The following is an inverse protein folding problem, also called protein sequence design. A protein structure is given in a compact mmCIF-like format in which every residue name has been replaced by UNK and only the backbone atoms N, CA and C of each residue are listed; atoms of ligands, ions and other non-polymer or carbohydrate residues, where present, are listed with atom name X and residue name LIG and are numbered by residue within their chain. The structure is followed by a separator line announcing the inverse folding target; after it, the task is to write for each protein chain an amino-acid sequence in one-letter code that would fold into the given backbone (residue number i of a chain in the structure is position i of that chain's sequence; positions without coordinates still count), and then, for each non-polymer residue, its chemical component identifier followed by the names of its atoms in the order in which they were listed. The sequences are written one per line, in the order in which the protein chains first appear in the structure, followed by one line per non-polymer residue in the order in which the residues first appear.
data_IF_221479197484
#
_entry.id   IF_221479197484
#
_cell.length_a   1.000
_cell.length_b   1.000
_cell.length_c   1.000
_cell.angle_alpha   90.00
_cell.angle_beta   90.00
_cell.angle_gamma   90.00
#
_symmetry.space_group_name_H-M   'P 1'
#
loop_
_entity.id
_entity.type
_entity.pdbx_description
1 polymer ?
#
# COMPACT_ATOMS: atom_id res chain seq x y z
N UNK A 1 -27.25 -20.50 -9.47
CA UNK A 1 -26.00 -19.56 -8.84
C UNK A 1 -25.22 -20.61 -9.80
N UNK A 2 -24.55 -19.80 -10.93
CA UNK A 2 -23.30 -20.27 -11.95
C UNK A 2 -21.93 -19.47 -10.65
N UNK A 3 -21.82 -19.30 -10.27
CA UNK A 3 -21.45 -17.76 -9.99
C UNK A 3 -19.84 -18.14 -9.04
N UNK A 4 -20.19 -19.01 -8.31
CA UNK A 4 -19.18 -19.47 -7.44
C UNK A 4 -19.66 -18.80 -5.93
N UNK A 5 -19.28 -18.95 -4.85
CA UNK A 5 -18.91 -18.15 -3.47
C UNK A 5 -17.78 -17.90 -3.22
N UNK A 6 -18.03 -16.75 -3.02
CA UNK A 6 -16.71 -15.91 -2.44
C UNK A 6 -17.06 -14.97 -0.76
N UNK A 7 -15.51 -15.78 -0.37
CA UNK A 7 -15.53 -15.42 1.06
C UNK A 7 -14.21 -13.96 1.23
N UNK A 8 -14.52 -13.51 1.69
CA UNK A 8 -13.47 -12.18 2.16
C UNK A 8 -12.58 -12.22 3.55
N UNK A 9 -11.31 -13.22 4.05
CA UNK A 9 -11.17 -13.45 4.81
C UNK A 9 -9.79 -12.11 5.43
N UNK A 10 -9.91 -11.87 6.51
CA UNK A 10 -8.73 -10.45 6.69
C UNK A 10 -8.06 -10.96 7.69
N UNK A 11 -6.80 -10.89 8.24
CA UNK A 11 -6.17 -10.61 9.27
C UNK A 11 -5.63 -9.63 9.55
N UNK A 12 -6.78 -9.17 10.77
CA UNK A 12 -7.27 -8.26 11.71
C UNK A 12 -6.08 -7.88 12.89
N UNK A 13 -4.65 -8.14 12.25
CA UNK A 13 -3.32 -8.38 13.27
C UNK A 13 -2.70 -7.44 12.55
N UNK A 14 -1.02 -6.55 12.99
CA UNK A 14 -0.14 -6.04 12.46
C UNK A 14 1.11 -7.50 12.48
N UNK A 15 0.92 -8.73 12.61
CA UNK A 15 1.76 -9.76 12.37
C UNK A 15 1.23 -10.32 11.46
N UNK A 16 1.79 -11.14 10.74
CA UNK A 16 1.66 -12.13 9.64
C UNK A 16 1.22 -13.34 10.34
N UNK A 17 0.13 -14.37 9.71
CA UNK A 17 -0.77 -15.02 10.41
C UNK A 17 -1.02 -16.39 8.93
N UNK A 18 -0.69 -17.83 9.41
CA UNK A 18 -0.74 -18.55 8.69
C UNK A 18 -2.25 -19.23 9.72
N UNK A 19 -3.09 -19.75 8.40
CA UNK A 19 -4.49 -20.60 9.32
C UNK A 19 -4.49 -21.69 7.98
N UNK A 20 -5.18 -22.84 8.77
CA UNK A 20 -6.02 -23.89 7.97
C UNK A 20 -7.50 -23.27 8.39
N UNK A 21 -8.15 -23.00 7.26
CA UNK A 21 -9.75 -22.45 7.09
C UNK A 21 -10.13 -23.61 6.06
N UNK A 22 -11.38 -23.90 6.96
CA UNK A 22 -12.65 -24.67 6.02
C UNK A 22 -13.56 -23.54 5.60
N UNK A 23 -14.15 -23.26 4.56
CA UNK A 23 -14.89 -22.86 3.77
C UNK A 23 -16.10 -23.79 3.62
N UNK A 24 -17.29 -23.16 3.78
CA UNK A 24 -18.59 -24.09 3.80
C UNK A 24 -18.97 -24.62 2.47
N UNK A 25 -18.39 -24.17 1.38
CA UNK A 25 -18.36 -24.05 -0.06
C UNK A 25 -17.73 -25.37 -0.67
N UNK A 26 -17.83 -26.45 -1.23
CA UNK A 26 -17.38 -27.10 -1.77
C UNK A 26 -17.12 -26.85 -3.14
N UNK A 27 -15.67 -27.18 -3.89
CA UNK A 27 -15.49 -27.11 -5.07
C UNK A 27 -13.92 -26.72 -5.22
N UNK A 28 -13.46 -25.69 -6.31
CA UNK A 28 -12.21 -25.03 -6.68
C UNK A 28 -12.00 -24.46 -6.03
N UNK A 29 -10.96 -23.92 -4.91
CA UNK A 29 -10.85 -22.69 -4.35
C UNK A 29 -9.64 -21.80 -5.53
N UNK A 30 -10.17 -20.25 -5.35
CA UNK A 30 -9.45 -19.76 -6.21
C UNK A 30 -8.46 -18.60 -5.39
N UNK A 31 -7.49 -17.80 -5.34
CA UNK A 31 -7.35 -16.64 -4.53
C UNK A 31 -7.05 -15.35 -5.54
N UNK A 32 -7.48 -14.55 -5.19
CA UNK A 32 -7.99 -13.26 -5.92
C UNK A 32 -7.62 -12.40 -5.50
N UNK A 33 -6.31 -11.60 -6.56
CA UNK A 33 -5.36 -10.44 -5.84
C UNK A 33 -6.35 -9.19 -5.95
N UNK A 34 -7.04 -8.25 -5.26
CA UNK A 34 -7.77 -7.56 -4.86
C UNK A 34 -6.93 -5.63 -5.66
N UNK A 35 -5.44 -5.99 -6.24
CA UNK A 35 -5.09 -4.52 -6.63
C UNK A 35 -4.91 -4.99 -7.64
N UNK A 36 -5.07 -5.60 -8.38
CA UNK A 36 -4.67 -5.98 -10.15
C UNK A 36 -5.96 -6.73 -10.52
N UNK A 37 -6.87 -7.59 -10.09
CA UNK A 37 -7.93 -8.18 -10.77
C UNK A 37 -7.23 -9.56 -10.59
N UNK A 38 -6.21 -9.96 -10.71
CA UNK A 38 -5.74 -11.13 -11.01
C UNK A 38 -5.91 -12.34 -10.34
N UNK A 39 -6.37 -13.90 -10.97
CA UNK A 39 -6.98 -14.51 -10.07
C UNK A 39 -5.63 -16.04 -10.40
N UNK A 40 -5.71 -17.00 -9.32
CA UNK A 40 -4.72 -18.04 -9.22
C UNK A 40 -5.71 -18.96 -8.52
N UNK A 41 -5.58 -20.53 -9.16
CA UNK A 41 -6.26 -21.64 -8.52
C UNK A 41 -4.90 -21.64 -7.34
N UNK A 42 -5.73 -22.32 -6.30
CA UNK A 42 -5.29 -22.89 -5.10
C UNK A 42 -4.49 -24.44 -5.00
N UNK A 43 -3.26 -24.66 -5.37
CA UNK A 43 -2.81 -25.86 -6.16
C UNK A 43 -2.78 -27.06 -5.05
N UNK A 44 -3.08 -26.81 -3.41
CA UNK A 44 -2.97 -27.62 -2.60
C UNK A 44 -4.20 -27.42 -1.50
N UNK A 45 -5.56 -28.22 -1.41
CA UNK A 45 -6.61 -28.11 -1.01
C UNK A 45 -7.19 -29.33 -0.65
N UNK A 46 -8.04 -29.69 0.58
CA UNK A 46 -9.31 -30.92 0.64
C UNK A 46 -10.65 -29.70 0.46
N UNK A 47 -10.99 -31.00 -0.18
CA UNK A 47 -12.51 -30.86 -0.74
C UNK A 47 -13.66 -32.41 -0.11
N UNK A 48 -14.50 -31.99 0.84
CA UNK A 48 -15.56 -33.05 1.08
C UNK A 48 -16.91 -32.54 1.13
N UNK A 49 -17.83 -32.97 2.61
CA UNK A 49 -19.48 -32.73 2.33
C UNK A 49 -19.46 -31.61 3.35
N UNK A 50 -18.39 -31.33 4.07
CA UNK A 50 -18.22 -29.85 4.87
C UNK A 50 -18.02 -28.93 4.48
N UNK A 51 -16.69 -29.11 3.23
CA UNK A 51 -16.93 -27.72 2.32
C UNK A 51 -15.08 -27.82 1.56
N UNK A 52 -14.36 -26.83 1.52
CA UNK A 52 -13.00 -26.99 1.13
C UNK A 52 -12.28 -26.26 2.26
N UNK A 53 -11.33 -27.17 2.58
CA UNK A 53 -9.80 -26.97 3.46
C UNK A 53 -9.00 -26.48 2.76
N UNK A 54 -8.25 -25.50 3.01
CA UNK A 54 -7.34 -25.07 2.61
C UNK A 54 -6.51 -24.49 3.93
N UNK A 55 -4.92 -23.71 3.38
CA UNK A 55 -4.17 -23.37 4.29
C UNK A 55 -3.99 -22.00 3.51
N UNK A 56 -4.29 -20.89 4.34
CA UNK A 56 -3.76 -19.54 3.86
C UNK A 56 -2.82 -18.57 5.04
N UNK A 57 -1.87 -17.84 4.09
CA UNK A 57 -0.85 -17.25 4.76
C UNK A 57 -1.32 -16.05 4.15
N UNK A 58 -1.01 -14.76 5.41
CA UNK A 58 -1.62 -13.95 5.37
C UNK A 58 -0.40 -12.80 6.08
N UNK A 59 -0.28 -11.82 5.14
CA UNK A 59 0.39 -10.65 5.58
C UNK A 59 -0.44 -9.75 6.65
N UNK A 60 0.75 -8.89 7.82
CA UNK A 60 -0.31 -7.79 8.18
C UNK A 60 -1.30 -7.26 7.83
N UNK A 61 -2.49 -7.43 8.00
CA UNK A 61 -3.21 -6.52 7.80
C UNK A 61 -3.96 -6.39 5.77
N UNK A 62 -3.65 -8.24 5.61
CA UNK A 62 -3.96 -8.39 4.38
C UNK A 62 -5.06 -8.92 4.53
N UNK A 63 -6.17 -8.30 3.22
CA UNK A 63 -7.84 -8.99 2.81
C UNK A 63 -7.09 -10.06 1.72
N UNK A 64 -7.39 -11.05 1.56
CA UNK A 64 -7.13 -12.30 0.61
C UNK A 64 -8.68 -12.77 0.49
N UNK A 65 -9.28 -12.70 -0.69
CA UNK A 65 -10.30 -13.14 -1.25
C UNK A 65 -10.22 -14.37 -2.13
N UNK A 66 -11.03 -15.69 -1.28
CA UNK A 66 -11.25 -16.94 -2.29
C UNK A 66 -12.74 -16.93 -2.74
N UNK A 67 -12.01 -17.39 -3.90
CA UNK A 67 -13.51 -17.67 -4.59
C UNK A 67 -13.46 -19.09 -4.60
N UNK A 68 -14.61 -19.90 -4.29
CA UNK A 68 -14.60 -21.01 -4.75
C UNK A 68 -15.66 -21.57 -5.48
N UNK A 69 -15.26 -22.33 -6.70
CA UNK A 69 -15.63 -22.53 -7.91
C UNK A 69 -17.20 -24.13 -7.76
N UNK A 70 -17.82 -24.12 -8.22
CA UNK A 70 -18.95 -25.83 -8.58
C UNK A 70 -18.18 -26.45 -9.49
N UNK A 71 -17.60 -25.79 -10.28
CA UNK A 71 -16.73 -26.75 -11.34
C UNK A 71 -15.33 -26.36 -11.22
N UNK A 72 -14.52 -26.96 -12.11
CA UNK A 72 -12.88 -27.21 -12.13
C UNK A 72 -12.46 -25.79 -12.69
N UNK A 73 -11.37 -25.21 -11.50
CA UNK A 73 -10.84 -23.36 -11.77
C UNK A 73 -10.68 -23.03 -13.42
N UNK A 74 -11.46 -21.82 -13.74
CA UNK A 74 -10.50 -21.50 -14.75
C UNK A 74 -9.76 -20.52 -14.70
N UNK A 75 -8.90 -20.39 -13.68
CA UNK A 75 -8.39 -19.64 -12.95
C UNK A 75 -6.74 -20.35 -13.30
N UNK A 76 -5.66 -19.29 -13.83
CA UNK A 76 -4.36 -20.21 -13.78
C UNK A 76 -3.81 -21.24 -12.82
N UNK A 77 -2.95 -21.79 -13.18
CA UNK A 77 -2.40 -22.61 -11.74
C UNK A 77 -1.29 -21.40 -11.65
N UNK A 78 -0.98 -21.63 -9.87
CA UNK A 78 -0.28 -20.92 -9.29
C UNK A 78 1.26 -20.89 -9.76
N UNK A 79 1.85 -19.54 -9.91
CA UNK A 79 3.03 -19.53 -10.14
C UNK A 79 4.41 -20.50 -9.84
N UNK A 80 4.85 -20.98 -9.56
CA UNK A 80 6.07 -21.91 -9.07
C UNK A 80 7.13 -21.31 -9.02
N UNK A 81 7.62 -20.06 -8.03
CA UNK A 81 8.62 -19.44 -8.36
C UNK A 81 9.50 -19.64 -7.01
N UNK A 82 10.56 -19.06 -6.88
CA UNK A 82 11.73 -18.37 -5.65
C UNK A 82 12.15 -17.88 -6.08
N UNK A 83 11.96 -16.80 -4.92
CA UNK A 83 13.28 -15.73 -5.03
C UNK A 83 14.40 -16.05 -5.07
N UNK A 84 15.25 -15.40 -5.86
CA UNK A 84 15.95 -15.71 -6.14
C UNK A 84 16.99 -14.58 -5.87
N UNK A 85 17.13 -12.95 -5.46
CA UNK A 85 17.79 -12.06 -5.18
C UNK A 85 16.67 -10.80 -4.07
N UNK A 86 17.02 -9.78 -3.44
CA UNK A 86 16.62 -9.36 -2.87
C UNK A 86 17.22 -8.14 -2.72
N UNK A 87 17.03 -6.96 -3.45
CA UNK A 87 17.73 -5.54 -3.63
C UNK A 87 16.95 -4.14 -2.60
N UNK A 88 17.80 -4.14 -0.70
CA UNK A 88 17.44 -2.91 -0.71
C UNK A 88 17.00 -1.29 -1.33
N UNK A 89 16.06 -0.86 -1.46
CA UNK A 89 16.30 0.58 -1.59
C UNK A 89 16.47 0.97 -0.22
N UNK A 90 17.80 1.61 0.41
CA UNK A 90 17.78 1.96 1.90
C UNK A 90 18.24 3.18 1.31
N UNK A 91 18.31 4.21 2.24
CA UNK A 91 19.05 5.25 2.38
C UNK A 91 17.99 6.72 1.89
N UNK A 92 18.91 7.76 1.64
CA UNK A 92 18.02 9.13 0.93
C UNK A 92 17.60 9.03 -0.09
N UNK A 93 16.56 9.63 -0.55
CA UNK A 93 15.89 9.72 -1.00
C UNK A 93 15.61 10.51 -1.55
N UNK A 94 15.87 11.48 -2.78
CA UNK A 94 15.36 13.01 -3.39
C UNK A 94 13.64 13.30 -3.39
N UNK A 95 13.63 14.38 -2.31
CA UNK A 95 12.07 14.84 -1.78
C UNK A 95 11.82 16.51 -1.95
N UNK A 96 10.71 15.88 -2.19
CA UNK A 96 9.82 16.83 -2.56
C UNK A 96 8.10 16.78 -2.07
N UNK A 97 7.50 17.98 -0.86
CA UNK A 97 6.21 17.78 -0.77
C UNK A 97 5.44 18.82 -1.30
N UNK A 98 4.32 18.08 -1.64
CA UNK A 98 2.79 19.16 -2.08
C UNK A 98 2.07 19.06 -1.57
N UNK A 99 1.69 20.40 -1.08
CA UNK A 99 0.26 20.76 -0.19
C UNK A 99 -0.88 20.67 -1.54
N UNK A 100 -1.91 19.84 -1.07
CA UNK A 100 -2.65 19.45 -1.63
C UNK A 100 -4.00 20.21 -1.17
N UNK A 101 -3.71 20.80 0.02
CA UNK A 101 -5.02 21.57 0.91
C UNK A 101 -5.68 22.84 0.07
N UNK A 102 -4.42 23.05 -0.59
CA UNK A 102 -5.11 24.31 -1.44
C UNK A 102 -5.72 23.88 -3.09
N UNK A 103 -5.94 22.50 -3.44
CA UNK A 103 -6.91 22.35 -4.54
C UNK A 103 -8.31 22.63 -4.55
N UNK A 104 -9.17 22.80 -5.21
CA UNK A 104 -10.56 23.42 -5.15
C UNK A 104 -10.98 21.99 -5.35
N UNK A 105 -10.83 20.92 -5.66
CA UNK A 105 -12.08 19.87 -5.66
C UNK A 105 -11.40 19.38 -4.71
N UNK A 106 -10.15 19.39 -3.46
CA UNK A 106 -10.15 19.07 -1.73
C UNK A 106 -10.88 20.12 -0.88
N UNK A 107 -11.25 20.74 -1.60
CA UNK A 107 -11.17 22.24 -0.81
C UNK A 107 -12.85 22.29 -0.16
N UNK A 108 -12.47 22.32 1.28
CA UNK A 108 -13.68 22.08 2.72
C UNK A 108 -14.60 23.23 2.06
N UNK A 109 -15.83 23.13 1.72
CA UNK A 109 -16.85 24.18 1.75
C UNK A 109 -16.51 24.39 3.38
N UNK A 110 -15.57 24.83 4.10
CA UNK A 110 -15.86 25.80 4.73
C UNK A 110 -15.89 27.49 4.29
N UNK A 111 -17.22 28.16 4.16
CA UNK A 111 -17.06 29.15 3.92
C UNK A 111 -16.59 29.93 4.78
N UNK A 112 -14.99 30.58 3.78
CA UNK A 112 -14.16 31.76 4.56
C UNK A 112 -14.99 33.10 5.03
N UNK A 113 -16.15 33.45 4.60
CA UNK A 113 -16.85 34.80 5.00
C UNK A 113 -17.69 34.69 6.47
N UNK A 114 -17.84 33.30 6.74
CA UNK A 114 -18.08 33.46 8.45
C UNK A 114 -17.41 33.45 9.55
N UNK A 115 -16.00 33.08 9.41
CA UNK A 115 -15.27 32.50 10.78
C UNK A 115 -13.97 33.91 10.94
N UNK A 116 -13.79 34.70 10.49
CA UNK A 116 -12.60 35.45 10.37
C UNK A 116 -11.43 35.16 10.58
N UNK A 117 -10.65 35.00 9.35
CA UNK A 117 -8.99 34.53 9.11
C UNK A 117 -8.55 33.71 10.38
N UNK A 118 -8.79 32.29 10.63
CA UNK A 118 -8.48 31.45 10.98
C UNK A 118 -6.73 31.41 10.65
N UNK A 119 -5.60 31.90 11.23
CA UNK A 119 -4.33 31.99 11.12
C UNK A 119 -3.84 30.22 11.94
N UNK A 120 -3.41 29.71 10.95
CA UNK A 120 -3.05 28.44 10.93
C UNK A 120 -1.76 29.00 12.04
N UNK A 121 -1.83 28.24 13.23
CA UNK A 121 -0.19 28.42 14.01
C UNK A 121 0.70 27.74 13.56
N UNK A 122 0.50 27.07 12.93
CA UNK A 122 1.43 26.24 12.40
C UNK A 122 2.76 26.78 11.95
N UNK A 123 3.53 26.49 12.27
CA UNK A 123 5.07 27.20 11.55
C UNK A 123 5.66 26.67 10.18
N UNK A 124 5.92 27.62 9.41
CA UNK A 124 6.27 27.51 8.21
C UNK A 124 6.75 25.80 8.11
N UNK A 125 5.88 25.00 7.17
CA UNK A 125 6.77 23.71 6.84
C UNK A 125 7.84 23.98 6.65
N UNK A 126 9.22 22.98 7.35
CA UNK A 126 10.70 23.11 6.82
C UNK A 126 10.64 21.53 6.05
N UNK A 127 10.72 21.55 4.54
CA UNK A 127 10.49 20.37 3.68
C UNK A 127 12.01 20.28 3.58
N UNK A 128 12.56 19.03 3.71
CA UNK A 128 13.82 18.61 3.66
C UNK A 128 14.35 18.42 2.08
N UNK A 129 15.11 18.17 1.71
CA UNK A 129 15.34 18.23 0.30
C UNK A 129 15.77 16.29 0.01
N UNK A 130 16.18 15.95 1.01
CA UNK A 130 16.12 14.73 1.05
C UNK A 130 15.51 14.01 1.82
N UNK A 131 14.81 12.60 1.86
CA UNK A 131 14.35 12.18 3.47
C UNK A 131 14.22 10.34 3.04
N UNK A 132 14.89 9.77 4.24
CA UNK A 132 15.24 8.53 4.25
C UNK A 132 13.27 7.92 4.26
N UNK A 133 13.21 6.37 4.04
CA UNK A 133 12.13 5.77 4.40
C UNK A 133 12.08 5.93 6.12
N UNK A 134 10.36 6.53 6.33
CA UNK A 134 9.88 6.78 7.82
C UNK A 134 8.83 7.63 7.56
N UNK A 135 8.49 7.63 9.53
CA UNK A 135 7.56 8.59 9.77
C UNK A 135 7.58 9.92 9.44
N UNK A 136 6.99 10.60 8.14
CA UNK A 136 7.60 12.25 8.13
C UNK A 136 7.30 13.17 9.68
N UNK A 137 6.86 12.52 10.39
CA UNK A 137 6.45 13.44 11.84
C UNK A 137 8.09 13.35 12.47
N UNK A 138 8.82 12.60 12.08
CA UNK A 138 10.41 12.90 13.08
C UNK A 138 11.27 13.61 11.86
N UNK A 139 10.69 14.33 10.76
CA UNK A 139 11.33 14.50 9.42
C UNK A 139 10.74 16.25 9.26
N UNK A 140 10.52 16.70 10.10
CA UNK A 140 9.97 17.94 10.37
C UNK A 140 8.39 18.42 9.80
N UNK A 141 7.93 17.15 9.41
CA UNK A 141 6.62 17.11 8.55
C UNK A 141 5.64 16.60 9.61
N UNK A 142 5.49 16.96 10.77
CA UNK A 142 4.66 16.92 11.66
C UNK A 142 2.83 16.94 11.16
N UNK A 143 2.59 18.37 10.93
CA UNK A 143 1.62 18.56 10.53
C UNK A 143 1.45 18.76 8.97
N UNK A 144 2.22 18.18 8.42
CA UNK A 144 2.05 17.82 6.33
C UNK A 144 0.81 17.09 6.53
N UNK A 145 0.16 16.81 5.20
CA UNK A 145 -0.74 16.81 4.36
C UNK A 145 -0.76 17.14 3.44
N UNK A 146 -0.69 15.65 2.16
CA UNK A 146 -0.38 16.00 0.92
C UNK A 146 -0.02 14.48 0.33
N UNK A 147 1.04 15.57 -0.70
CA UNK A 147 1.52 13.82 -1.36
C UNK A 147 2.79 14.10 -1.21
N UNK A 148 4.14 13.32 -0.60
CA UNK A 148 5.32 13.14 -0.88
C UNK A 148 5.81 12.48 -1.85
N UNK A 149 6.93 13.34 -2.49
CA UNK A 149 7.29 13.28 -3.75
C UNK A 149 9.02 12.47 -3.39
N UNK A 150 8.81 10.89 -3.68
CA UNK A 150 10.18 10.43 -3.13
C UNK A 150 10.74 9.98 -4.91
N UNK A 151 12.22 10.31 -4.97
CA UNK A 151 13.06 9.74 -6.33
C UNK A 151 14.57 9.11 -5.73
N UNK A 152 14.79 8.34 -6.71
CA UNK A 152 15.82 7.18 -6.25
C UNK A 152 16.38 6.57 -7.56
N UNK A 153 17.66 6.12 -8.13
CA UNK A 153 17.92 5.34 -8.81
C UNK A 153 18.49 4.26 -8.06
N UNK A 154 17.93 3.37 -8.05
CA UNK A 154 19.01 1.83 -8.38
C UNK A 154 19.04 1.02 -8.75
N UNK A 155 20.24 0.23 -9.00
CA UNK A 155 21.49 -0.55 -9.90
C UNK A 155 20.47 -2.03 -9.52
N UNK A 156 20.05 -2.61 -10.69
CA UNK A 156 19.86 -3.75 -11.11
C UNK A 156 20.71 -4.78 -11.68
N UNK A 157 21.92 -5.36 -10.92
CA UNK A 157 23.49 -6.06 -11.94
C UNK A 157 22.64 -7.08 -12.48
N UNK A 158 21.97 -7.64 -12.86
CA UNK A 158 21.41 -9.27 -13.63
C UNK A 158 20.11 -9.78 -12.94
N UNK A 159 19.50 -9.39 -14.36
CA UNK A 159 17.98 -9.73 -14.33
C UNK A 159 17.59 -11.17 -15.24
N UNK A 160 17.29 -12.18 -14.69
CA UNK A 160 17.29 -13.57 -15.77
C UNK A 160 16.23 -13.63 -16.48
N UNK A 161 15.79 -14.45 -17.31
CA UNK A 161 14.80 -13.49 -18.86
C UNK A 161 13.26 -14.05 -18.53
N UNK A 162 13.23 -15.28 -17.49
CA UNK A 162 12.02 -15.12 -17.07
C UNK A 162 11.58 -14.78 -15.73
N UNK A 163 12.12 -13.73 -15.22
CA UNK A 163 12.74 -13.14 -13.86
C UNK A 163 10.77 -12.31 -13.92
N UNK A 164 10.83 -12.30 -12.10
CA UNK A 164 9.56 -11.65 -12.15
C UNK A 164 10.15 -10.73 -10.97
N UNK A 165 9.60 -9.12 -11.10
CA UNK A 165 10.36 -8.39 -10.03
C UNK A 165 9.19 -7.49 -9.60
N UNK A 166 8.92 -7.71 -8.36
CA UNK A 166 8.06 -6.73 -7.35
C UNK A 166 8.69 -5.85 -6.82
N UNK A 167 7.93 -5.19 -6.43
CA UNK A 167 8.27 -3.82 -5.74
C UNK A 167 7.49 -3.80 -4.46
N UNK A 168 8.47 -4.22 -3.38
CA UNK A 168 7.45 -4.34 -1.82
C UNK A 168 7.77 -3.01 -1.54
N UNK A 169 6.83 -2.16 -0.92
CA UNK A 169 7.20 -0.71 -0.72
C UNK A 169 7.22 -0.60 1.50
N UNK A 170 7.26 -2.23 1.60
CA UNK A 170 7.13 -2.70 3.43
C UNK A 170 5.64 -1.87 3.66
N UNK A 171 5.43 -0.89 5.07
CA UNK A 171 4.71 -0.16 5.13
C UNK A 171 4.41 1.12 4.46
N UNK A 172 3.10 1.97 4.10
CA UNK A 172 2.90 3.02 3.50
C UNK A 172 2.15 3.74 4.42
N UNK A 173 1.62 4.93 4.59
CA UNK A 173 1.05 5.61 5.25
C UNK A 173 0.89 6.62 4.56
N UNK A 174 -0.60 6.33 3.78
CA UNK A 174 -1.76 5.49 3.48
C UNK A 174 -1.62 4.86 2.10
N UNK A 175 -1.15 5.41 1.16
CA UNK A 175 -1.37 4.94 -0.28
C UNK A 175 0.08 5.86 -0.93
N UNK A 176 0.12 5.02 -1.95
CA UNK A 176 1.21 5.38 -2.86
C UNK A 176 1.16 4.70 -4.76
N UNK A 177 1.50 5.70 -5.27
CA UNK A 177 1.56 5.68 -6.57
C UNK A 177 2.97 5.35 -7.10
N UNK A 178 3.49 4.14 -7.88
CA UNK A 178 4.98 3.97 -8.24
C UNK A 178 5.23 4.21 -9.79
N UNK A 179 6.43 4.63 -10.33
CA UNK A 179 6.58 5.08 -11.40
C UNK A 179 8.17 4.51 -11.30
N UNK A 180 8.44 3.65 -12.35
CA UNK A 180 9.67 3.39 -12.83
C UNK A 180 9.52 3.65 -13.83
N UNK A 181 11.45 3.98 -14.10
CA UNK A 181 11.82 4.97 -15.51
C UNK A 181 11.03 5.18 -16.13
N UNK A 182 10.05 6.39 -15.68
CA UNK A 182 8.75 7.55 -15.85
C UNK A 182 7.66 6.74 -16.39
N UNK A 183 7.70 5.58 -16.29
CA UNK A 183 6.41 4.86 -16.57
C UNK A 183 5.52 4.41 -15.23
N UNK A 184 4.12 4.65 -15.31
CA UNK A 184 3.49 4.05 -13.73
C UNK A 184 3.12 2.55 -13.97
N UNK A 185 3.25 2.15 -12.40
CA UNK A 185 3.63 0.83 -12.61
C UNK A 185 2.14 0.10 -11.42
N UNK A 186 1.43 1.81 -10.88
CA UNK A 186 0.70 1.43 -10.43
C UNK A 186 0.35 2.05 -9.25
N UNK A 187 -1.15 1.91 -8.71
CA UNK A 187 -1.25 2.98 -7.43
C UNK A 187 -1.60 1.51 -6.02
N UNK A 188 -1.15 2.11 -4.80
CA UNK A 188 -1.45 0.91 -4.02
C UNK A 188 -1.62 1.53 -2.59
N UNK A 189 -2.72 0.79 -1.68
CA UNK A 189 -3.62 1.21 -0.99
C UNK A 189 -3.70 0.69 0.44
N UNK A 190 -3.85 -0.77 0.38
CA UNK A 190 -3.94 -1.81 1.34
C UNK A 190 -2.52 -3.04 1.06
N UNK A 191 -2.10 -3.47 2.25
CA UNK A 191 -1.46 -4.51 2.69
C UNK A 191 -2.42 -5.69 1.81
N UNK A 192 -0.68 -5.96 1.48
CA UNK A 192 1.00 -6.00 1.84
C UNK A 192 1.03 -4.62 0.10
N UNK A 193 1.50 -4.05 0.37
CA UNK A 193 2.12 -2.87 -0.43
C UNK A 193 3.37 -2.91 -1.69
N UNK A 194 2.71 -4.05 -2.01
CA UNK A 194 3.71 -4.72 -3.35
C UNK A 194 2.81 -4.57 -4.80
N UNK A 195 4.36 -4.02 -5.61
CA UNK A 195 3.15 -4.30 -7.27
C UNK A 195 4.59 -4.45 -8.08
N UNK A 196 3.83 -5.21 -9.12
CA UNK A 196 4.43 -5.99 -9.96
C UNK A 196 5.66 -5.06 -10.77
N UNK A 197 6.28 -4.72 -10.90
CA UNK A 197 7.31 -4.24 -11.71
C UNK A 197 7.61 -4.71 -13.00
N UNK A 198 7.99 -5.86 -12.96
CA UNK A 198 8.29 -6.49 -13.82
C UNK A 198 8.96 -6.07 -15.67
N UNK A 199 7.64 -5.41 -15.59
CA UNK A 199 7.48 -5.07 -17.05
C UNK A 199 8.54 -3.49 -17.31
N UNK A 200 9.14 -2.55 -16.28
CA UNK A 200 9.63 -1.57 -16.21
C UNK A 200 10.97 -1.86 -15.50
N UNK A 201 11.56 -2.58 -14.85
CA UNK A 201 12.88 -2.73 -14.38
C UNK A 201 13.83 -3.40 -15.49
N UNK A 202 14.77 -3.02 -15.72
CA UNK A 202 15.78 -3.41 -16.63
C UNK A 202 17.34 -3.46 -16.13
N UNK A 203 18.60 -4.38 -16.34
CA UNK A 203 19.45 -4.31 -15.90
C UNK A 203 20.19 -3.22 -16.22
N UNK A 204 21.43 -2.82 -14.95
CA UNK A 204 21.65 -1.46 -14.71
C UNK A 204 20.72 -0.67 -13.84
N UNK A 205 20.90 1.00 -13.96
CA UNK A 205 20.34 1.65 -13.37
C UNK A 205 18.94 1.44 -13.65
N UNK A 206 18.04 2.03 -12.78
CA UNK A 206 16.31 2.11 -12.70
C UNK A 206 16.02 3.18 -11.70
N UNK A 207 15.23 3.94 -12.27
CA UNK A 207 14.91 5.60 -11.40
C UNK A 207 13.50 4.76 -11.17
N UNK A 208 13.25 5.28 -9.34
CA UNK A 208 11.87 4.86 -8.90
C UNK A 208 11.52 6.33 -8.40
N UNK A 209 10.16 6.19 -8.84
CA UNK A 209 9.06 7.45 -8.06
C UNK A 209 8.26 6.84 -7.88
N UNK A 210 8.55 7.08 -6.04
CA UNK A 210 6.73 7.21 -5.41
C UNK A 210 6.33 8.12 -4.73
N UNK A 211 4.92 8.10 -5.09
CA UNK A 211 4.32 9.28 -4.55
C UNK A 211 3.35 8.64 -3.84
N UNK A 212 4.10 9.36 -2.20
CA UNK A 212 2.50 8.99 -0.96
C UNK A 212 1.98 9.66 -0.52
N UNK A 213 0.63 9.45 -0.83
CA UNK A 213 -0.34 10.26 -0.13
C UNK A 213 -0.46 10.19 1.74
N UNK A 214 -0.95 10.95 2.54
CA UNK A 214 -1.97 10.46 3.64
C UNK A 214 -3.21 11.53 3.64
N UNK A 215 -3.61 11.03 4.95
CA UNK A 215 -4.97 11.77 5.52
C UNK A 215 -4.69 13.49 5.66
N UNK A 216 -6.03 14.05 5.55
CA UNK A 216 -6.12 15.05 6.10
C UNK A 216 -5.77 15.76 7.95
N UNK A 217 -5.46 14.27 8.21
CA UNK A 217 -5.27 14.20 10.15
C UNK A 217 -4.38 14.80 10.72
N UNK A 218 -3.35 14.93 10.47
CA UNK A 218 -1.91 15.75 10.68
C UNK A 218 -2.36 17.29 10.00
N UNK A 219 -2.74 17.74 9.13
CA UNK A 219 -3.05 19.23 8.99
C UNK A 219 -3.72 19.21 10.10
N UNK A 220 -4.76 18.92 10.57
CA UNK A 220 -6.01 19.03 11.90
C UNK A 220 -5.37 18.91 13.02
N UNK A 221 -4.77 17.99 13.18
CA UNK A 221 -4.47 18.06 14.47
C UNK A 221 -3.43 19.42 15.14
N UNK A 222 -3.27 20.27 14.51
CA UNK A 222 -2.69 21.30 14.56
C UNK A 222 -3.54 22.14 15.04
N UNK A 223 -4.90 21.66 14.95
CA UNK A 223 -6.23 22.61 15.15
C UNK A 223 -6.27 22.06 17.29
N UNK A 224 -6.03 21.55 17.73
CA UNK A 224 -6.08 20.73 18.71
C UNK A 224 -4.91 21.26 20.17
N UNK A 225 -3.85 22.13 19.45
CA UNK A 225 -2.94 22.64 20.18
C UNK A 225 -3.67 24.29 20.39
N UNK A 226 -4.58 24.47 19.46
CA UNK A 226 -5.32 26.20 19.39
C UNK A 226 -6.68 25.64 20.30
N UNK A 227 -7.22 24.92 20.18
CA UNK A 227 -8.40 25.15 20.15
C UNK A 227 -8.63 25.29 21.88
N UNK A 228 -8.26 24.67 22.84
CA UNK A 228 -8.09 24.89 24.71
C UNK A 228 -9.92 23.58 25.11
N UNK A 229 -10.96 23.85 23.64
CA UNK A 229 -11.99 23.50 24.13
C UNK A 229 -11.84 22.63 22.44
N UNK A 230 -13.16 21.89 22.50
CA UNK A 230 -13.46 20.90 21.40
C UNK A 230 -14.29 21.72 19.82
N UNK A 231 -14.45 21.40 18.82
CA UNK A 231 -14.79 22.00 17.96
C UNK A 231 -16.12 22.36 18.28
N UNK A 232 -17.05 23.41 18.18
CA UNK A 232 -18.47 23.67 18.39
C UNK A 232 -19.73 23.10 17.98
N UNK A 233 -18.76 21.71 17.52
CA UNK A 233 -20.11 20.87 16.19
C UNK A 233 -19.72 19.45 16.66
N UNK A 234 -19.29 19.37 18.01
CA UNK A 234 -19.05 17.56 18.42
C UNK A 234 -18.59 16.55 17.79
N UNK A 235 -17.13 16.74 16.95
CA UNK A 235 -16.74 16.10 16.73
C UNK A 235 -14.65 16.53 17.30
N UNK A 236 -14.46 15.14 17.43
CA UNK A 236 -13.03 14.95 18.26
C UNK A 236 -11.93 15.51 16.99
N UNK A 237 -11.11 16.57 17.49
CA UNK A 237 -10.07 17.02 16.70
C UNK A 237 -9.33 15.66 16.32
N UNK A 238 -8.72 15.14 15.12
CA UNK A 238 -7.88 13.99 14.90
C UNK A 238 -6.72 14.22 15.36
N UNK A 239 -6.23 12.64 16.40
CA UNK A 239 -4.79 12.81 16.76
C UNK A 239 -4.06 12.81 15.60
N UNK A 240 -2.60 13.00 15.65
CA UNK A 240 -1.83 13.17 14.56
C UNK A 240 -1.46 11.94 14.10
N UNK A 241 -1.01 11.50 13.10
CA UNK A 241 -0.96 10.39 12.36
C UNK A 241 0.37 10.10 12.06
N UNK A 242 0.79 8.55 11.84
CA UNK A 242 1.96 8.09 11.33
C UNK A 242 1.54 8.12 9.83
N UNK A 243 2.96 9.16 9.04
CA UNK A 243 2.47 9.34 7.54
C UNK A 243 3.94 9.07 6.55
N UNK A 244 3.86 8.51 5.79
CA UNK A 244 5.04 8.35 4.66
C UNK A 244 5.60 6.97 4.18
N UNK A 245 6.33 6.94 3.32
CA UNK A 245 7.08 5.64 2.90
C UNK A 245 7.57 4.90 4.34
N UNK A 246 6.71 4.54 5.08
CA UNK A 246 7.96 3.90 6.09
C UNK A 246 8.60 2.59 5.73
N UNK A 247 8.64 2.24 5.03
CA UNK A 247 9.56 1.37 4.59
C UNK A 247 9.37 -0.53 5.48
N UNK A 248 10.55 -1.20 5.23
CA UNK A 248 11.69 -0.83 4.31
C UNK A 248 11.20 -1.35 2.98
N UNK A 249 12.01 -0.70 1.69
CA UNK A 249 11.48 -0.78 0.69
C UNK A 249 12.55 -1.90 -0.21
N UNK A 250 12.42 -2.53 -0.83
CA UNK A 250 12.85 -3.50 -1.43
C UNK A 250 12.25 -4.06 -2.76
N UNK A 251 12.83 -4.15 -3.84
CA UNK A 251 12.95 -5.01 -4.90
C UNK A 251 13.08 -6.63 -4.80
N UNK A 252 11.96 -7.42 -5.49
CA UNK A 252 12.43 -8.84 -5.15
C UNK A 252 12.17 -9.77 -6.27
N UNK A 253 13.19 -10.60 -6.90
CA UNK A 253 13.47 -11.18 -8.00
C UNK A 253 13.03 -12.16 -7.37
N UNK A 254 12.06 -13.05 -8.09
CA UNK A 254 11.73 -14.61 -8.56
C UNK A 254 12.25 -14.86 -9.99
N UNK A 255 12.54 -16.18 -9.92
CA UNK A 255 12.50 -17.24 -11.11
C UNK A 255 11.84 -17.96 -10.79
N UNK A 256 11.79 -18.85 -12.16
CA UNK A 256 10.44 -20.54 -12.12
C UNK A 256 11.38 -20.98 -11.18
N UNK A 257 10.70 -21.57 -10.56
CA UNK A 257 11.50 -23.00 -9.75
C UNK A 257 11.52 -24.13 -10.60
#
# INVERSE_FOLDING_TARGET
MEDGHLYLIFNNSDTARSAEVTLAAAGHPEVWNPQDGSAAAVGTYQTDSSGTTLTLKFAPQELIPVVIRPAGSAAAAPRQEKLSAEIPVDGWFDFRAEDTTQRPEIAWNFDQEQTGVWHSAALPLQVPERIPAGDWCQFGLATFSGLGHYTKKVSVTELPADARVLLSLGRVAISAEVFVNGESAGLTYFEPYVLDVTRWIKPGENELRIVVANTLSNKMSQYQELAGNGLSMGGDIPERRISGLIGPVKLQIYTAK
#
